data_IF_965405691228
#
_entry.id   IF_965405691228
#
_cell.length_a   1.000
_cell.length_b   1.000
_cell.length_c   1.000
_cell.angle_alpha   90.00
_cell.angle_beta   90.00
_cell.angle_gamma   90.00
#
_symmetry.space_group_name_H-M   'P 1'
#
loop_
_entity.id
_entity.type
_entity.pdbx_description
1 polymer ?
#
# COMPACT_ATOMS: atom_id res chain seq x y z
N UNK A 1 -30.58 -4.46 13.03
CA UNK A 1 -29.91 -5.12 11.56
C UNK A 1 -30.07 -4.09 10.83
N UNK A 2 -28.70 -3.03 10.63
CA UNK A 2 -28.17 -2.00 9.38
C UNK A 2 -27.44 -2.05 8.54
N UNK A 3 -26.45 -2.83 9.51
CA UNK A 3 -25.48 -2.88 8.56
C UNK A 3 -25.05 -3.30 7.34
N UNK A 4 -25.84 -4.33 6.86
CA UNK A 4 -26.08 -4.83 5.39
C UNK A 4 -26.53 -3.43 4.27
N UNK A 5 -27.10 -2.81 4.43
CA UNK A 5 -27.23 -1.80 3.39
C UNK A 5 -25.67 -0.92 3.44
N UNK A 6 -24.76 -1.03 3.84
CA UNK A 6 -23.81 -0.02 4.25
C UNK A 6 -22.88 -0.49 3.08
N UNK A 7 -22.08 -1.47 2.99
CA UNK A 7 -21.35 -2.25 1.92
C UNK A 7 -22.42 -2.84 0.76
N UNK A 8 -23.04 -2.74 0.70
CA UNK A 8 -24.06 -2.92 -0.38
C UNK A 8 -24.28 -1.51 -1.29
N UNK A 9 -24.55 -0.63 -0.96
CA UNK A 9 -25.01 0.86 -1.01
C UNK A 9 -23.32 1.68 -1.52
N UNK A 10 -22.17 1.20 -1.04
CA UNK A 10 -21.43 1.70 -1.54
C UNK A 10 -20.61 0.99 -2.59
N UNK A 11 -21.06 -0.75 -2.90
CA UNK A 11 -20.56 -1.11 -3.81
C UNK A 11 -21.38 -0.93 -4.91
N UNK A 12 -22.33 -1.25 -4.43
CA UNK A 12 -23.52 -1.99 -5.74
C UNK A 12 -24.70 -0.89 -6.32
N UNK A 13 -24.74 0.27 -5.45
CA UNK A 13 -25.77 1.35 -5.69
C UNK A 13 -25.59 2.14 -6.89
N UNK A 14 -26.62 1.51 -8.16
CA UNK A 14 -26.40 2.20 -9.00
C UNK A 14 -26.82 3.97 -9.44
N UNK A 15 -27.08 4.06 -8.69
CA UNK A 15 -27.10 6.32 -8.77
C UNK A 15 -25.72 6.22 -9.28
N UNK A 16 -24.22 5.79 -8.17
CA UNK A 16 -23.24 6.18 -8.41
C UNK A 16 -22.65 5.40 -9.89
N UNK A 17 -21.90 6.57 -10.55
CA UNK A 17 -21.25 5.88 -11.52
C UNK A 17 -20.11 4.31 -11.76
N UNK A 18 -20.49 3.96 -12.83
CA UNK A 18 -19.68 2.86 -12.62
C UNK A 18 -18.59 2.31 -12.48
N UNK A 19 -17.77 3.71 -13.00
CA UNK A 19 -15.79 3.64 -12.83
C UNK A 19 -15.74 4.02 -11.43
N UNK A 20 -16.73 4.73 -10.76
CA UNK A 20 -16.13 4.69 -9.26
C UNK A 20 -16.93 3.73 -8.12
N UNK A 21 -17.86 2.46 -8.62
CA UNK A 21 -17.55 1.74 -8.07
C UNK A 21 -16.93 0.19 -8.54
N UNK A 22 -16.28 0.34 -9.66
CA UNK A 22 -15.67 -0.68 -9.88
C UNK A 22 -13.81 0.22 -9.27
N UNK A 23 -13.71 1.42 -9.03
CA UNK A 23 -12.58 1.91 -8.23
C UNK A 23 -12.61 1.81 -6.50
N UNK A 24 -13.72 1.83 -6.15
CA UNK A 24 -14.25 0.98 -4.55
C UNK A 24 -13.63 -0.15 -4.43
N UNK A 25 -14.25 -1.35 -5.28
CA UNK A 25 -13.65 -2.38 -5.43
C UNK A 25 -12.39 -2.76 -5.18
N UNK A 26 -11.60 -2.09 -6.23
CA UNK A 26 -10.67 -2.16 -6.49
C UNK A 26 -9.24 -1.25 -5.45
N UNK A 27 -9.86 -0.42 -4.95
CA UNK A 27 -9.62 0.45 -3.63
C UNK A 27 -9.30 -0.74 -2.82
N UNK A 28 -10.07 -1.24 -2.22
CA UNK A 28 -10.80 -2.22 -1.26
C UNK A 28 -9.83 -3.55 -1.27
N UNK A 29 -9.81 -4.06 -2.52
CA UNK A 29 -8.59 -5.51 -2.91
C UNK A 29 -7.76 -4.94 -2.53
N UNK A 30 -7.10 -3.58 -3.12
CA UNK A 30 -5.80 -3.17 -2.88
C UNK A 30 -5.22 -2.85 -1.87
N UNK A 31 -6.45 -2.45 -0.56
CA UNK A 31 -5.95 -1.85 0.62
C UNK A 31 -5.81 -3.43 1.51
N UNK A 32 -6.55 -4.36 1.01
CA UNK A 32 -6.55 -5.82 1.77
C UNK A 32 -4.72 -6.35 1.64
N UNK A 33 -4.86 -6.27 0.00
CA UNK A 33 -3.58 -6.57 -0.28
C UNK A 33 -1.94 -5.70 0.25
N UNK A 34 -2.23 -4.18 0.63
CA UNK A 34 -1.30 -3.85 1.31
C UNK A 34 -1.23 -3.71 2.83
N UNK A 35 -2.49 -4.34 3.55
CA UNK A 35 -1.93 -5.14 4.75
C UNK A 35 -1.67 -5.85 4.95
N UNK A 36 -1.64 -6.91 4.11
CA UNK A 36 -0.80 -8.43 4.21
C UNK A 36 0.46 -8.53 4.32
N UNK A 37 0.66 -7.86 3.32
CA UNK A 37 2.05 -7.18 2.55
C UNK A 37 3.21 -6.23 4.28
N UNK A 38 2.24 -5.42 3.87
CA UNK A 38 2.96 -4.26 5.06
C UNK A 38 2.91 -5.08 6.45
N UNK A 39 2.06 -6.20 7.00
CA UNK A 39 2.20 -6.72 8.48
C UNK A 39 3.62 -8.41 7.75
N UNK A 40 3.33 -8.59 6.56
CA UNK A 40 4.23 -9.70 6.92
C UNK A 40 5.68 -9.15 6.74
N UNK A 41 5.86 -7.89 6.21
CA UNK A 41 6.86 -7.38 5.62
C UNK A 41 7.54 -6.41 7.30
N UNK A 42 6.67 -6.00 8.05
CA UNK A 42 7.16 -5.45 9.64
C UNK A 42 7.84 -6.92 9.98
N UNK A 43 6.80 -8.03 10.38
CA UNK A 43 7.11 -9.00 11.08
C UNK A 43 8.50 -9.16 10.44
N UNK A 44 8.96 -9.46 9.17
CA UNK A 44 9.73 -10.11 9.14
C UNK A 44 11.34 -9.23 8.77
N UNK A 45 11.37 -8.15 9.10
CA UNK A 45 12.36 -6.90 9.71
C UNK A 45 12.36 -7.28 11.21
N UNK A 46 11.01 -7.56 11.93
CA UNK A 46 11.56 -7.60 13.23
C UNK A 46 12.26 -9.05 13.60
N UNK A 47 12.18 -10.31 12.34
CA UNK A 47 12.59 -11.39 12.52
C UNK A 47 13.98 -11.30 12.36
N UNK A 48 14.52 -10.23 11.11
CA UNK A 48 15.80 -10.37 10.45
C UNK A 48 16.58 -9.65 11.49
N UNK A 49 15.62 -8.34 12.22
CA UNK A 49 16.84 -7.87 13.49
C UNK A 49 16.96 -8.63 14.45
N UNK A 50 16.69 -9.32 15.16
CA UNK A 50 16.20 -10.63 16.30
C UNK A 50 17.05 -11.57 15.85
N UNK A 51 17.58 -12.12 14.63
CA UNK A 51 18.30 -13.46 13.71
C UNK A 51 20.12 -12.16 13.88
N UNK A 52 19.64 -11.00 14.12
CA UNK A 52 21.46 -10.08 13.73
C UNK A 52 21.84 -10.16 12.36
N UNK A 53 20.71 -10.42 11.31
CA UNK A 53 20.99 -10.47 9.89
C UNK A 53 21.01 -9.20 9.09
N UNK A 54 21.01 -7.96 9.98
CA UNK A 54 21.52 -6.43 9.54
C UNK A 54 22.89 -5.72 9.36
N UNK A 55 23.85 -6.16 8.94
CA UNK A 55 24.25 -6.05 8.88
C UNK A 55 24.86 -4.25 8.84
N UNK A 56 25.63 -3.06 9.83
CA UNK A 56 24.99 -2.20 10.03
C UNK A 56 26.87 -1.08 9.62
N UNK A 57 27.00 -1.65 8.45
CA UNK A 57 28.53 -1.32 8.06
C UNK A 57 28.91 0.16 7.54
N UNK A 58 27.47 0.46 6.84
CA UNK A 58 27.07 1.58 5.96
C UNK A 58 26.17 2.62 6.76
N UNK A 59 26.59 3.91 6.92
CA UNK A 59 25.36 5.13 6.73
C UNK A 59 24.13 5.06 6.45
N UNK A 60 23.82 3.92 5.03
CA UNK A 60 22.57 4.43 4.57
C UNK A 60 22.29 2.62 5.05
N UNK A 61 22.77 2.01 5.97
CA UNK A 61 22.15 0.95 6.24
C UNK A 61 20.63 1.20 7.51
N UNK A 62 21.80 2.13 8.31
CA UNK A 62 20.85 2.89 9.29
C UNK A 62 19.81 3.79 8.87
N UNK A 63 19.86 4.47 7.82
CA UNK A 63 18.86 4.98 7.41
C UNK A 63 17.43 4.11 7.30
N UNK A 64 18.27 3.35 6.22
CA UNK A 64 16.82 2.19 5.84
C UNK A 64 16.18 1.52 7.30
N UNK A 65 17.20 0.88 8.40
CA UNK A 65 16.61 0.23 9.66
C UNK A 65 15.66 1.23 9.95
N UNK A 66 15.63 3.04 9.98
CA UNK A 66 14.72 3.47 10.37
C UNK A 66 13.35 4.16 9.75
N UNK A 67 13.18 3.84 7.84
CA UNK A 67 12.57 4.05 7.27
C UNK A 67 11.88 2.84 6.86
N UNK A 68 12.05 1.92 7.13
CA UNK A 68 11.61 0.45 6.47
C UNK A 68 10.10 -0.15 7.52
N UNK A 69 10.50 0.23 8.44
CA UNK A 69 9.22 -0.10 10.04
C UNK A 69 8.01 1.43 9.88
N UNK A 70 8.79 2.39 9.25
CA UNK A 70 7.83 3.31 9.39
C UNK A 70 6.86 3.60 8.20
N UNK A 71 7.29 3.00 6.93
CA UNK A 71 6.91 2.76 5.38
C UNK A 71 6.09 1.66 5.43
N UNK A 72 6.19 0.46 6.17
CA UNK A 72 5.41 -0.94 6.90
C UNK A 72 4.04 -0.15 7.14
N UNK A 73 4.19 0.65 8.52
CA UNK A 73 3.14 0.89 9.20
C UNK A 73 2.36 2.15 8.10
N UNK A 74 3.09 2.67 7.57
CA UNK A 74 1.71 3.91 6.43
C UNK A 74 1.48 2.68 5.77
N UNK A 75 2.09 1.64 4.90
CA UNK A 75 1.06 0.74 4.06
C UNK A 75 -0.05 0.10 4.73
N UNK A 76 -0.11 -0.30 6.35
CA UNK A 76 -1.14 -0.57 7.10
C UNK A 76 -1.77 0.58 7.11
N UNK A 77 -1.68 1.92 7.37
CA UNK A 77 -2.79 2.92 7.68
C UNK A 77 -3.03 3.09 6.42
N UNK A 78 -2.62 3.34 4.97
CA UNK A 78 -2.82 3.48 4.24
C UNK A 78 -4.32 2.42 3.34
N UNK A 79 -4.29 1.24 4.11
CA UNK A 79 -4.81 -0.05 3.55
C UNK A 79 -5.97 0.06 4.77
N UNK A 80 -6.01 0.85 5.82
CA UNK A 80 -7.32 1.31 6.70
C UNK A 80 -7.90 2.33 5.84
N UNK A 81 -7.44 3.25 5.73
CA UNK A 81 -7.91 4.34 5.18
C UNK A 81 -8.43 3.86 3.98
N UNK A 82 -8.02 3.17 2.83
CA UNK A 82 -8.46 2.68 1.39
C UNK A 82 -9.79 1.95 1.82
N UNK A 83 -9.81 1.37 2.92
CA UNK A 83 -11.01 0.26 2.98
C UNK A 83 -12.48 1.45 3.96
N UNK A 84 -11.89 2.23 4.26
CA UNK A 84 -12.94 3.43 5.31
C UNK A 84 -13.03 4.73 4.25
N UNK A 85 -12.15 4.62 2.90
CA UNK A 85 -12.92 5.40 1.79
C UNK A 85 -14.29 4.72 1.09
N UNK A 86 -13.85 3.24 0.89
CA UNK A 86 -14.47 2.85 0.06
C UNK A 86 -15.83 1.89 0.95
N UNK A 87 -16.12 2.44 1.94
CA UNK A 87 -17.41 2.44 2.29
C UNK A 87 -18.18 3.17 2.95
N UNK A 88 -17.43 4.88 2.62
CA UNK A 88 -17.57 5.78 3.03
C UNK A 88 -18.07 6.06 4.51
N UNK A 89 -16.74 5.40 5.60
CA UNK A 89 -16.73 5.67 6.88
C UNK A 89 -15.81 6.68 7.23
N UNK A 90 -15.94 7.67 8.01
CA UNK A 90 -15.12 8.29 9.16
C UNK A 90 -14.22 9.06 8.48
N UNK A 91 -13.19 9.74 9.49
CA UNK A 91 -12.23 10.82 9.60
C UNK A 91 -10.80 11.04 9.06
N UNK A 92 -10.80 9.52 7.83
CA UNK A 92 -9.46 8.77 7.79
C UNK A 92 -9.72 8.91 6.48
N UNK A 93 -10.17 9.67 5.22
CA UNK A 93 -10.24 9.94 4.69
C UNK A 93 -8.95 11.10 3.66
N UNK A 94 -8.74 12.03 4.96
CA UNK A 94 -7.15 12.84 4.60
C UNK A 94 -6.16 12.06 5.35
N UNK A 95 -6.76 11.60 6.27
CA UNK A 95 -5.33 9.96 6.20
C UNK A 95 -4.81 9.49 5.07
N UNK A 96 -5.87 8.61 4.40
CA UNK A 96 -5.48 7.91 3.55
C UNK A 96 -4.69 8.38 2.27
N UNK A 97 -5.46 9.86 1.86
CA UNK A 97 -5.13 10.87 0.82
C UNK A 97 -3.05 10.49 0.69
N UNK A 98 -3.04 11.37 2.11
CA UNK A 98 -1.27 11.30 2.94
C UNK A 98 -0.76 10.08 3.08
N UNK A 99 -1.05 8.72 3.55
CA UNK A 99 -0.50 7.34 3.48
C UNK A 99 -0.58 7.26 1.87
N UNK A 100 -1.90 7.64 1.10
CA UNK A 100 -1.13 7.25 -0.49
C UNK A 100 0.32 7.81 -0.77
N UNK A 101 -0.24 9.29 -0.48
CA UNK A 101 0.86 9.87 -1.06
C UNK A 101 2.35 9.61 -0.58
N UNK A 102 2.69 9.38 0.80
CA UNK A 102 3.85 8.50 1.54
C UNK A 102 4.49 7.82 0.91
N UNK A 103 3.33 6.31 0.76
CA UNK A 103 3.44 5.31 -0.07
C UNK A 103 3.99 5.25 -1.15
N UNK A 104 3.45 5.99 -1.85
CA UNK A 104 4.01 6.55 -3.42
C UNK A 104 5.15 6.99 -3.43
N UNK A 105 5.61 7.76 -2.61
CA UNK A 105 6.82 8.35 -2.76
C UNK A 105 8.01 7.30 -2.49
N UNK A 106 7.87 6.72 -1.52
CA UNK A 106 8.43 5.48 -0.82
C UNK A 106 8.34 4.22 -1.97
N UNK A 107 7.21 3.95 -2.62
CA UNK A 107 7.22 3.23 -3.73
C UNK A 107 8.31 3.42 -4.79
N UNK A 108 7.98 5.02 -5.67
CA UNK A 108 9.37 5.09 -6.45
C UNK A 108 10.86 5.29 -5.95
N UNK A 109 10.58 5.25 -4.38
CA UNK A 109 12.70 5.33 -3.98
C UNK A 109 12.59 3.66 -4.07
N UNK A 110 11.81 2.93 -3.84
CA UNK A 110 12.40 1.50 -3.71
C UNK A 110 12.66 1.00 -5.06
N UNK A 111 11.72 1.62 -6.38
CA UNK A 111 11.46 1.03 -7.06
C UNK A 111 12.92 1.68 -8.13
N UNK A 112 13.45 2.36 -7.85
CA UNK A 112 14.80 3.34 -8.21
C UNK A 112 15.43 2.24 -8.13
N UNK A 113 15.91 1.71 -6.35
CA UNK A 113 16.81 1.04 -5.93
C UNK A 113 16.57 -0.16 -7.09
N UNK A 114 15.61 -0.94 -6.41
CA UNK A 114 15.41 -2.09 -7.37
C UNK A 114 16.15 -2.36 -8.67
N UNK A 115 15.16 -1.54 -9.76
CA UNK A 115 16.35 -1.13 -11.07
C UNK A 115 17.76 -0.55 -11.04
N UNK A 116 18.20 0.28 -10.18
CA UNK A 116 19.87 0.34 -9.66
C UNK A 116 20.00 -0.94 -9.46
N UNK A 117 19.76 -1.85 -8.63
CA UNK A 117 20.65 -3.26 -7.90
C UNK A 117 19.88 -4.03 -9.53
N UNK A 118 18.88 -4.20 -10.17
CA UNK A 118 18.82 -5.10 -11.01
C UNK A 118 19.94 -4.76 -12.45
N UNK A 119 20.49 -3.51 -12.84
CA UNK A 119 21.51 -3.14 -13.69
C UNK A 119 22.56 -3.49 -13.30
N UNK A 120 23.19 -3.35 -12.07
CA UNK A 120 24.59 -3.20 -11.81
C UNK A 120 24.44 -5.43 -11.37
N UNK A 121 23.45 -5.62 -10.97
CA UNK A 121 23.72 -7.10 -10.62
C UNK A 121 23.25 -8.28 -11.18
N UNK A 122 22.28 -7.98 -11.97
CA UNK A 122 21.56 -8.80 -12.81
C UNK A 122 20.91 -9.63 -12.38
N UNK A 123 20.18 -9.17 -10.94
CA UNK A 123 19.54 -10.32 -10.37
C UNK A 123 17.90 -9.94 -10.52
N UNK A 124 17.25 -11.07 -11.82
CA UNK A 124 16.23 -10.71 -12.50
C UNK A 124 15.31 -11.37 -11.20
N UNK A 125 15.59 -12.43 -10.19
CA UNK A 125 14.89 -12.63 -9.31
C UNK A 125 14.09 -12.56 -8.21
N UNK A 126 15.25 -11.34 -7.52
CA UNK A 126 14.92 -10.73 -6.49
C UNK A 126 13.98 -9.16 -7.45
N UNK A 127 14.38 -9.15 -8.16
CA UNK A 127 13.36 -7.66 -9.02
C UNK A 127 12.16 -7.74 -9.21
N UNK A 128 11.74 -9.04 -9.75
CA UNK A 128 10.36 -9.95 -9.69
C UNK A 128 9.71 -9.76 -8.74
N UNK A 129 10.14 -10.84 -7.96
CA UNK A 129 9.56 -10.85 -6.24
C UNK A 129 9.31 -9.83 -5.38
N UNK A 130 10.27 -8.57 -5.35
CA UNK A 130 9.96 -7.59 -5.16
C UNK A 130 8.82 -6.69 -5.87
N UNK A 131 8.59 -6.43 -7.21
CA UNK A 131 7.91 -6.28 -7.97
C UNK A 131 6.56 -6.39 -8.27
N UNK A 132 6.55 -8.56 -8.07
CA UNK A 132 4.76 -8.73 -7.76
C UNK A 132 4.30 -9.07 -6.31
N UNK A 133 4.85 -8.14 -5.27
CA UNK A 133 4.83 -8.29 -3.91
C UNK A 133 3.87 -7.01 -3.47
N UNK A 134 4.85 -5.51 -3.04
CA UNK A 134 4.57 -4.52 -2.94
C UNK A 134 4.79 -3.38 -3.69
N UNK A 135 5.10 -3.65 -4.49
CA UNK A 135 4.83 -2.64 -6.13
C UNK A 135 3.17 -2.78 -6.59
N UNK A 136 3.12 -4.11 -7.20
CA UNK A 136 1.35 -4.59 -7.46
C UNK A 136 0.09 -4.09 -6.60
N UNK A 137 0.65 -4.19 -5.22
CA UNK A 137 0.04 -4.14 -4.41
C UNK A 137 -0.17 -2.90 -4.05
N UNK A 138 0.18 -1.39 -4.56
CA UNK A 138 0.63 -0.31 -4.33
C UNK A 138 -0.23 0.10 -5.78
N UNK A 139 0.11 -0.44 -6.76
CA UNK A 139 -0.66 0.08 -8.08
C UNK A 139 -2.17 0.00 -7.89
N UNK A 140 -2.17 -1.53 -7.77
CA UNK A 140 -3.92 -1.87 -7.36
C UNK A 140 -4.26 -1.10 -6.80
N UNK A 141 -4.07 -0.33 -5.56
CA UNK A 141 -3.97 0.36 -4.55
C UNK A 141 -4.30 1.75 -5.45
N UNK A 142 -3.78 2.40 -5.77
CA UNK A 142 -4.07 3.77 -6.52
C UNK A 142 -4.37 3.78 -7.84
N UNK A 143 -5.05 2.95 -8.32
CA UNK A 143 -5.44 2.99 -9.56
C UNK A 143 -7.15 2.88 -9.05
N UNK A 144 -7.32 1.79 -8.13
CA UNK A 144 -8.45 2.23 -7.22
C UNK A 144 -9.10 3.46 -6.87
N UNK A 145 -7.56 3.64 -6.19
CA UNK A 145 -8.06 5.66 -5.33
C UNK A 145 -8.36 6.67 -6.65
N UNK A 146 -7.72 6.14 -7.73
CA UNK A 146 -7.37 7.47 -8.55
C UNK A 146 -9.25 7.50 -9.45
N UNK A 147 -9.04 6.18 -9.28
CA UNK A 147 -11.17 5.88 -9.66
C UNK A 147 -12.17 6.00 -9.28
N UNK A 148 -11.67 6.01 -7.76
CA UNK A 148 -12.69 6.46 -6.60
C UNK A 148 -12.87 7.67 -5.93
N UNK A 149 -12.06 8.56 -6.51
CA UNK A 149 -11.67 9.76 -5.31
C UNK A 149 -13.11 10.84 -5.93
N UNK A 150 -12.93 10.94 -7.27
CA UNK A 150 -14.08 11.78 -7.84
C UNK A 150 -15.70 11.64 -7.37
N UNK A 151 -15.68 10.77 -6.87
CA UNK A 151 -17.45 10.81 -5.87
C UNK A 151 -17.25 11.85 -4.55
N UNK A 152 -16.18 12.30 -3.96
CA UNK A 152 -15.67 13.73 -2.88
C UNK A 152 -16.16 15.04 -3.52
N UNK A 153 -15.44 14.98 -5.07
CA UNK A 153 -15.88 16.60 -5.36
C UNK A 153 -17.42 16.83 -5.82
#
# INVERSE_FOLDING_TARGET
>A
MKKDNIVYNAFFNKNIAFSIRLGRIILTIGSILLCFSGFAHFISFFADLACGRIFLDDPVAWIELILRPILYLFMVFASIGGVSFSINKGPFISLAALTAIISGIFFLIWLLFDLQNLIIGGDWSNFAVSFTSIDLFLLIYFIGWFLAKDYID
#
